data_IF_272790082410
#
_entry.id   IF_272790082410
#
_cell.length_a   1.000
_cell.length_b   1.000
_cell.length_c   1.000
_cell.angle_alpha   90.00
_cell.angle_beta   90.00
_cell.angle_gamma   90.00
#
_symmetry.space_group_name_H-M   'P 1'
#
loop_
_entity.id
_entity.type
_entity.pdbx_description
1 polymer ?
#
# COMPACT_ATOMS: atom_id res chain seq x y z
N UNK A 1 0.63 24.19 -37.71
CA UNK A 1 1.21 22.79 -37.41
C UNK A 1 0.74 23.35 -35.73
N UNK A 2 0.37 22.73 -35.10
CA UNK A 2 0.15 22.40 -33.85
C UNK A 2 0.49 21.68 -33.16
N UNK A 3 2.08 21.10 -32.72
CA UNK A 3 2.86 20.20 -32.55
C UNK A 3 1.89 19.53 -31.25
N UNK A 4 1.29 18.20 -31.75
CA UNK A 4 0.64 17.17 -30.52
C UNK A 4 1.64 17.31 -29.44
N UNK A 5 1.25 17.74 -28.33
CA UNK A 5 1.26 17.99 -27.06
C UNK A 5 1.93 16.25 -26.67
N UNK A 6 2.63 16.24 -26.17
CA UNK A 6 3.23 14.59 -26.08
C UNK A 6 2.92 14.48 -24.71
N UNK A 7 1.60 14.70 -24.44
CA UNK A 7 0.70 13.76 -23.40
C UNK A 7 1.34 12.79 -22.92
N UNK A 8 2.27 12.60 -22.55
CA UNK A 8 2.55 11.13 -21.34
C UNK A 8 1.80 10.48 -20.74
N UNK A 9 1.08 9.15 -21.87
CA UNK A 9 0.18 8.57 -22.11
C UNK A 9 -0.15 8.38 -21.00
N UNK A 10 -1.00 8.81 -20.14
CA UNK A 10 -1.59 8.33 -19.03
C UNK A 10 -2.28 6.41 -19.22
N UNK A 11 -1.99 6.09 -18.26
CA UNK A 11 -2.56 4.15 -18.47
C UNK A 11 -3.37 4.34 -18.03
N UNK A 12 -4.87 3.56 -18.77
CA UNK A 12 -5.69 3.95 -19.05
C UNK A 12 -6.22 2.51 -17.57
N UNK A 13 -5.57 1.30 -17.70
CA UNK A 13 -5.53 0.28 -16.80
C UNK A 13 -5.37 0.54 -15.51
N UNK A 14 -4.63 1.62 -14.88
CA UNK A 14 -4.11 2.23 -13.67
C UNK A 14 -5.49 2.96 -13.16
N UNK A 15 -6.05 3.58 -13.98
CA UNK A 15 -7.17 4.18 -12.81
C UNK A 15 -8.33 3.00 -13.23
N UNK A 16 -8.81 2.62 -14.07
CA UNK A 16 -9.38 1.36 -13.94
C UNK A 16 -8.98 0.34 -12.67
N UNK A 17 -8.13 -0.10 -12.60
CA UNK A 17 -8.10 -0.84 -11.04
C UNK A 17 -8.04 -0.10 -9.83
N UNK A 18 -7.87 1.55 -10.38
CA UNK A 18 -8.08 2.37 -8.50
C UNK A 18 -9.73 2.40 -8.83
N UNK A 19 -10.43 2.23 -9.86
CA UNK A 19 -11.64 2.17 -10.03
C UNK A 19 -12.34 0.89 -9.09
N UNK A 20 -11.95 -0.36 -9.86
CA UNK A 20 -12.07 -1.80 -9.32
C UNK A 20 -11.67 -1.49 -7.51
N UNK A 21 -10.69 -1.43 -7.03
CA UNK A 21 -10.76 -1.32 -5.49
C UNK A 21 -11.46 -0.72 -5.09
N UNK A 22 -11.95 0.56 -5.50
CA UNK A 22 -12.94 1.34 -4.74
C UNK A 22 -14.69 0.96 -4.41
N UNK A 23 -14.76 -0.04 -5.89
CA UNK A 23 -16.00 -0.79 -5.85
C UNK A 23 -15.61 -1.53 -4.72
N UNK A 24 -14.96 -2.64 -4.79
CA UNK A 24 -14.66 -3.89 -3.81
C UNK A 24 -14.31 -3.16 -2.32
N UNK A 25 -14.27 -2.12 -2.22
CA UNK A 25 -13.76 -1.67 -0.74
C UNK A 25 -15.23 -1.00 -0.39
N UNK A 26 -16.08 -0.65 -1.25
CA UNK A 26 -17.50 0.01 -0.99
C UNK A 26 -17.98 -1.37 -1.07
N UNK A 27 -18.09 -2.52 -1.45
CA UNK A 27 -18.75 -3.59 -1.28
C UNK A 27 -18.72 -4.47 0.18
N UNK A 28 -17.01 -3.97 0.45
CA UNK A 28 -16.58 -4.55 1.93
C UNK A 28 -17.43 -4.03 3.08
N UNK A 29 -17.62 -2.07 2.72
CA UNK A 29 -18.17 -2.20 4.61
C UNK A 29 -19.76 -2.13 4.48
N UNK A 30 -20.05 -2.33 3.22
CA UNK A 30 -21.99 -2.51 3.01
C UNK A 30 -22.34 -3.66 3.52
N UNK A 31 -21.20 -4.21 2.86
CA UNK A 31 -21.27 -6.24 3.64
C UNK A 31 -21.31 -6.27 5.47
N UNK A 32 -20.57 -5.63 5.47
CA UNK A 32 -20.17 -5.38 6.76
C UNK A 32 -21.36 -4.84 7.90
N UNK A 33 -21.77 -3.91 7.21
CA UNK A 33 -22.68 -3.28 7.84
C UNK A 33 -23.71 -3.68 7.64
N UNK A 34 -24.38 -4.60 7.31
CA UNK A 34 -25.82 -4.94 7.25
C UNK A 34 -25.83 -6.53 6.69
N UNK A 35 -24.83 -7.35 6.79
CA UNK A 35 -24.96 -8.76 7.25
C UNK A 35 -25.13 -8.80 8.67
N UNK A 36 -26.15 -9.79 8.87
CA UNK A 36 -26.32 -10.04 10.63
C UNK A 36 -24.71 -11.11 11.08
N UNK A 37 -24.60 -11.15 12.28
CA UNK A 37 -23.68 -11.44 13.01
C UNK A 37 -23.91 -13.17 12.98
N UNK A 38 -25.15 -13.62 12.44
CA UNK A 38 -24.84 -15.20 12.49
C UNK A 38 -24.20 -15.78 11.09
N UNK A 39 -24.06 -14.64 10.06
CA UNK A 39 -23.52 -15.04 8.83
C UNK A 39 -22.30 -14.87 9.08
N UNK A 40 -21.72 -14.28 10.16
CA UNK A 40 -20.22 -13.60 9.68
C UNK A 40 -18.90 -15.24 10.51
N UNK A 41 -19.58 -16.16 10.50
CA UNK A 41 -19.10 -17.28 10.62
C UNK A 41 -18.88 -17.87 9.04
N UNK A 42 -19.67 -17.80 8.34
CA UNK A 42 -20.02 -18.61 6.85
C UNK A 42 -18.81 -18.73 5.89
N UNK A 43 -18.83 -19.59 5.13
CA UNK A 43 -17.70 -19.51 3.95
C UNK A 43 -17.50 -18.31 3.25
N UNK A 44 -18.65 -17.82 2.77
CA UNK A 44 -18.90 -16.65 1.66
C UNK A 44 -18.55 -15.42 2.72
N UNK A 45 -18.77 -15.21 3.89
CA UNK A 45 -18.45 -13.91 4.38
C UNK A 45 -17.16 -14.01 4.83
N UNK A 46 -16.73 -15.39 5.09
CA UNK A 46 -14.80 -15.38 5.04
C UNK A 46 -14.05 -14.94 3.63
N UNK A 47 -14.62 -15.16 2.69
CA UNK A 47 -13.96 -15.04 0.91
C UNK A 47 -14.55 -13.47 0.48
N UNK A 48 -15.70 -12.89 1.18
CA UNK A 48 -16.08 -11.56 0.85
C UNK A 48 -15.38 -10.83 1.87
N UNK A 49 -14.71 -10.83 3.10
CA UNK A 49 -13.89 -9.93 4.18
C UNK A 49 -11.92 -9.91 3.26
N UNK A 50 -11.81 -11.50 3.12
CA UNK A 50 -10.41 -11.40 1.94
C UNK A 50 -10.27 -10.50 0.92
N UNK A 51 -11.60 -10.68 -0.14
CA UNK A 51 -11.21 -9.61 -1.04
C UNK A 51 -11.93 -8.15 -0.72
N UNK A 52 -12.33 -7.57 0.27
CA UNK A 52 -12.34 -6.95 1.17
C UNK A 52 -11.01 -5.99 1.60
N UNK A 53 -10.51 -6.62 2.00
CA UNK A 53 -8.88 -6.25 2.37
C UNK A 53 -7.68 -6.57 1.60
N UNK A 54 -8.31 -6.28 0.17
CA UNK A 54 -7.41 -6.36 -0.71
C UNK A 54 -7.46 -4.78 -1.37
N UNK A 55 -8.37 -4.07 -1.17
CA UNK A 55 -8.23 -2.50 -1.71
C UNK A 55 -7.30 -1.53 -0.73
N UNK A 56 -7.04 -1.94 0.41
CA UNK A 56 -5.94 -1.01 0.81
C UNK A 56 -4.32 -1.55 0.25
N UNK A 57 -4.36 -2.80 -0.09
CA UNK A 57 -2.81 -3.29 -0.50
C UNK A 57 -3.30 -2.47 -1.91
N UNK A 58 -4.09 -2.74 -2.61
CA UNK A 58 -3.88 -2.24 -4.33
C UNK A 58 -3.21 -0.52 -4.38
N UNK A 59 -4.18 0.33 -3.48
CA UNK A 59 -4.54 1.80 -3.12
C UNK A 59 -3.13 1.99 -3.05
N UNK A 60 -2.40 1.23 -2.21
CA UNK A 60 -0.73 1.62 -1.64
C UNK A 60 -0.10 0.91 -2.75
N UNK A 61 0.02 0.39 -3.46
CA UNK A 61 0.33 -0.02 -4.50
C UNK A 61 0.45 0.80 -5.57
N UNK A 62 -0.55 1.02 -6.20
CA UNK A 62 -0.60 2.01 -7.31
C UNK A 62 -0.45 3.73 -6.94
N UNK A 63 -0.55 4.01 -5.61
CA UNK A 63 0.18 5.31 -4.63
C UNK A 63 1.95 5.39 -5.05
N UNK A 64 2.56 3.78 -5.16
CA UNK A 64 3.65 4.28 -5.00
C UNK A 64 4.02 3.84 -6.42
N UNK A 65 3.10 3.07 -7.61
CA UNK A 65 3.18 3.64 -9.21
C UNK A 65 3.23 4.79 -9.21
N UNK A 66 2.18 5.79 -8.62
CA UNK A 66 2.25 6.96 -9.49
C UNK A 66 3.27 8.11 -8.74
N UNK A 67 4.23 7.49 -7.46
CA UNK A 67 4.74 8.13 -6.92
C UNK A 67 6.17 8.10 -7.94
N UNK A 68 6.80 6.58 -8.30
CA UNK A 68 7.85 5.94 -9.05
C UNK A 68 7.09 7.21 -10.54
N UNK A 69 6.80 7.80 -11.16
CA UNK A 69 5.88 8.24 -12.32
C UNK A 69 6.07 9.62 -12.19
N UNK A 70 6.41 10.26 -10.83
CA UNK A 70 6.32 11.17 -10.20
C UNK A 70 7.95 11.96 -10.01
N UNK A 71 8.61 10.77 -9.66
CA UNK A 71 10.47 10.76 -9.49
C UNK A 71 10.70 11.18 -10.58
N UNK A 72 10.30 9.56 -11.58
CA UNK A 72 10.86 9.77 -13.52
C UNK A 72 10.90 11.19 -13.69
N UNK A 73 9.30 11.60 -13.80
CA UNK A 73 9.14 12.70 -14.58
C UNK A 73 10.16 13.77 -13.91
N UNK A 74 10.88 14.33 -13.01
CA UNK A 74 11.39 15.07 -12.24
C UNK A 74 13.01 14.49 -12.47
N UNK A 75 13.28 13.37 -12.71
CA UNK A 75 14.51 12.85 -12.72
C UNK A 75 15.04 12.78 -14.56
N UNK A 76 13.87 13.69 -15.26
CA UNK A 76 14.01 13.48 -16.88
C UNK A 76 14.06 15.43 -16.94
N UNK A 77 13.35 16.29 -16.01
CA UNK A 77 13.47 17.48 -16.29
C UNK A 77 15.10 18.01 -15.16
N UNK A 78 15.96 16.79 -15.35
CA UNK A 78 17.46 16.93 -14.64
C UNK A 78 17.53 17.66 -13.01
N UNK A 79 16.43 17.60 -12.28
CA UNK A 79 16.37 18.65 -11.15
C UNK A 79 17.48 17.94 -10.20
N UNK A 80 17.85 18.70 -8.89
CA UNK A 80 18.65 18.20 -7.97
C UNK A 80 18.19 17.06 -7.09
N UNK A 81 18.77 16.23 -6.74
CA UNK A 81 18.31 15.19 -5.64
C UNK A 81 17.35 15.55 -4.85
N UNK A 82 17.85 16.89 -4.08
CA UNK A 82 16.51 17.58 -2.83
C UNK A 82 15.51 17.86 -3.77
N UNK A 83 15.44 18.54 -4.86
CA UNK A 83 14.07 18.98 -5.16
C UNK A 83 13.05 17.88 -5.35
N UNK A 84 13.56 16.29 -5.69
CA UNK A 84 13.19 15.61 -6.58
C UNK A 84 12.47 14.97 -5.16
N UNK A 85 13.27 15.00 -3.80
CA UNK A 85 13.05 14.50 -2.51
C UNK A 85 11.99 15.79 -2.20
N UNK A 86 12.33 16.67 -1.91
CA UNK A 86 11.10 17.76 -1.33
C UNK A 86 9.75 17.66 -2.36
N UNK A 87 9.70 17.23 -3.63
CA UNK A 87 8.52 17.28 -4.55
C UNK A 87 7.70 15.61 -4.23
N UNK A 88 8.19 14.87 -3.79
CA UNK A 88 8.09 13.77 -3.34
C UNK A 88 7.33 13.59 -2.04
N UNK A 89 7.99 14.44 -1.01
CA UNK A 89 7.48 15.05 0.65
C UNK A 89 6.08 15.74 0.00
N UNK A 90 5.95 16.57 -0.51
CA UNK A 90 5.06 17.44 -0.82
C UNK A 90 3.76 16.76 -0.64
N UNK A 91 3.50 15.51 -1.68
CA UNK A 91 2.65 14.53 -1.97
C UNK A 91 2.21 13.94 -0.29
N UNK A 92 3.28 13.48 0.25
CA UNK A 92 2.85 13.05 1.20
C UNK A 92 2.12 13.35 1.88
N UNK A 93 2.70 14.72 2.65
CA UNK A 93 1.98 15.65 2.68
C UNK A 93 0.52 16.42 2.58
N UNK A 94 0.42 16.26 1.02
CA UNK A 94 -0.98 16.61 0.72
C UNK A 94 -2.07 15.63 1.16
N UNK A 95 -1.61 14.35 0.72
CA UNK A 95 -1.98 12.59 1.16
C UNK A 95 -2.59 13.30 2.91
N UNK A 96 -1.44 13.58 3.62
CA UNK A 96 -1.57 13.59 4.99
C UNK A 96 -2.60 14.83 5.70
N UNK A 97 -2.66 15.91 4.62
CA UNK A 97 -3.64 17.02 4.77
C UNK A 97 -4.92 16.17 4.60
N UNK A 98 -5.13 15.48 3.11
CA UNK A 98 -6.59 14.91 3.37
C UNK A 98 -7.16 14.54 3.99
N UNK A 99 -5.97 13.03 4.52
CA UNK A 99 -6.78 12.22 5.64
C UNK A 99 -6.92 13.25 6.84
N UNK A 100 -6.58 14.26 7.54
CA UNK A 100 -6.75 14.78 8.42
C UNK A 100 -8.05 15.92 8.11
N UNK A 101 -8.03 16.41 6.70
CA UNK A 101 -9.86 17.15 6.57
C UNK A 101 -10.70 15.92 6.43
N UNK A 102 -10.77 14.65 5.78
CA UNK A 102 -11.79 13.44 6.15
C UNK A 102 -11.87 12.89 7.14
N UNK A 103 -10.78 13.34 7.95
CA UNK A 103 -11.56 13.03 9.70
C UNK A 103 -12.27 13.79 9.90
N UNK A 104 -11.38 14.90 10.60
CA UNK A 104 -12.51 16.28 10.85
C UNK A 104 -13.83 16.54 9.99
N UNK A 105 -14.45 15.83 8.53
CA UNK A 105 -15.37 15.81 8.08
C UNK A 105 -16.38 14.52 8.55
N UNK A 106 -15.93 13.38 8.97
CA UNK A 106 -16.41 12.51 9.66
C UNK A 106 -16.56 12.59 11.36
N UNK A 107 -15.89 13.93 11.91
CA UNK A 107 -16.52 13.90 12.93
C UNK A 107 -17.37 14.74 13.06
N UNK A 108 -17.77 16.09 12.08
CA UNK A 108 -18.47 16.84 12.36
C UNK A 108 -20.07 16.46 11.83
N UNK A 109 -20.20 15.07 10.83
CA UNK A 109 -21.54 14.45 10.76
C UNK A 109 -21.73 13.65 11.56
N UNK A 110 -21.15 13.31 12.40
CA UNK A 110 -21.19 12.06 13.69
C UNK A 110 -21.65 12.74 15.29
N UNK A 111 -21.49 14.46 14.82
CA UNK A 111 -22.35 14.96 16.09
C UNK A 111 -23.57 14.67 16.42
N UNK A 112 -24.05 14.03 18.02
CA UNK A 112 -23.31 14.40 19.08
C UNK A 112 -22.33 13.49 19.42
N UNK A 113 -22.67 12.24 18.79
CA UNK A 113 -22.13 10.74 19.15
C UNK A 113 -20.94 10.37 19.09
N UNK A 114 -19.91 10.82 18.46
CA UNK A 114 -18.45 10.89 18.73
C UNK A 114 -17.84 11.31 19.75
N UNK A 115 -16.60 10.69 19.90
CA UNK A 115 -15.31 10.96 20.42
C UNK A 115 -14.63 11.88 20.04
N UNK A 116 -13.75 12.71 20.77
CA UNK A 116 -12.36 13.52 20.27
C UNK A 116 -11.71 12.56 19.96
N UNK A 117 -10.86 11.76 20.47
CA UNK A 117 -10.52 10.66 20.13
C UNK A 117 -10.48 10.08 18.76
N UNK A 118 -11.65 10.31 17.99
CA UNK A 118 -11.68 9.72 17.03
C UNK A 118 -11.43 10.60 16.00
N UNK A 119 -10.75 11.44 16.18
CA UNK A 119 -10.16 12.94 15.01
C UNK A 119 -8.83 12.12 14.79
N UNK A 120 -8.15 11.39 15.48
CA UNK A 120 -6.93 11.07 15.95
C UNK A 120 -6.75 9.01 15.24
N UNK A 121 -7.55 8.97 14.79
CA UNK A 121 -7.34 7.39 14.35
C UNK A 121 -6.89 7.51 12.98
N UNK A 122 -6.16 6.44 13.20
CA UNK A 122 -4.82 5.95 12.00
C UNK A 122 -5.82 5.22 10.66
N UNK A 123 -6.21 5.99 9.55
CA UNK A 123 -6.89 5.64 8.84
C UNK A 123 -5.65 5.16 7.59
N UNK A 124 -6.33 4.70 6.40
CA UNK A 124 -5.51 4.07 5.31
C UNK A 124 -5.00 4.87 5.09
N UNK A 125 -5.48 6.38 4.63
CA UNK A 125 -4.55 7.53 3.99
C UNK A 125 -3.59 8.27 4.97
N UNK A 126 -3.77 7.63 6.08
CA UNK A 126 -2.58 8.24 6.82
C UNK A 126 -1.14 7.28 6.88
N UNK A 127 -1.73 5.88 6.92
CA UNK A 127 -0.85 4.63 6.47
C UNK A 127 -0.10 5.32 4.84
N UNK A 128 -0.57 5.31 4.15
CA UNK A 128 -0.69 6.15 2.84
C UNK A 128 0.40 7.07 2.82
N UNK A 129 0.34 8.17 3.42
CA UNK A 129 1.23 9.41 3.61
C UNK A 129 2.60 9.09 4.32
N UNK A 130 2.49 7.97 5.33
CA UNK A 130 3.58 7.57 6.00
C UNK A 130 4.56 6.81 5.25
N UNK A 131 4.16 6.27 4.47
CA UNK A 131 4.51 5.03 3.51
C UNK A 131 5.42 6.09 2.48
N UNK A 132 4.50 6.84 1.46
CA UNK A 132 5.21 8.03 0.89
C UNK A 132 6.46 8.44 1.46
N UNK A 133 6.40 9.08 2.47
CA UNK A 133 7.64 10.09 3.29
C UNK A 133 8.32 9.05 3.53
N UNK A 134 8.10 7.99 3.68
CA UNK A 134 9.39 7.34 3.88
C UNK A 134 9.97 6.59 2.81
N UNK A 135 9.42 5.90 1.83
CA UNK A 135 9.98 5.75 0.09
C UNK A 135 9.84 6.88 -0.39
N UNK A 136 9.85 7.51 0.03
CA UNK A 136 9.95 9.10 -0.71
C UNK A 136 11.51 8.99 -0.68
N UNK A 137 13.02 8.84 0.26
CA UNK A 137 13.91 8.98 0.61
C UNK A 137 14.84 8.10 -0.81
N UNK A 138 14.02 6.96 -1.46
CA UNK A 138 14.10 6.34 -2.98
C UNK A 138 14.36 7.68 -4.26
N UNK A 139 13.91 8.89 -4.09
CA UNK A 139 13.07 9.54 -4.68
C UNK A 139 15.39 10.08 -4.85
N UNK A 140 16.30 10.28 -3.87
CA UNK A 140 17.46 10.85 -4.12
C UNK A 140 18.39 9.78 -4.57
N UNK A 141 18.03 8.75 -4.89
CA UNK A 141 18.69 7.56 -5.75
C UNK A 141 18.76 7.83 -7.55
N UNK A 142 19.49 6.77 -7.80
CA UNK A 142 19.18 6.78 -9.42
C UNK A 142 18.17 6.11 -9.96
N UNK A 143 17.26 6.44 -11.19
CA UNK A 143 16.60 5.81 -11.38
C UNK A 143 16.76 3.85 -11.72
N UNK A 144 17.99 3.53 -11.97
CA UNK A 144 18.11 1.90 -11.93
C UNK A 144 18.39 1.54 -10.30
N UNK A 145 19.48 2.25 -9.89
CA UNK A 145 19.73 2.03 -8.26
C UNK A 145 18.15 2.07 -7.67
N UNK A 146 16.98 2.64 -7.88
CA UNK A 146 15.34 2.54 -7.42
C UNK A 146 14.91 1.46 -6.81
N UNK A 147 14.96 0.67 -8.09
CA UNK A 147 14.30 -0.75 -8.36
C UNK A 147 14.87 -1.53 -7.00
N UNK A 148 15.79 -1.76 -7.06
CA UNK A 148 16.35 -2.72 -6.50
C UNK A 148 15.91 -2.57 -4.57
N UNK A 149 16.46 -0.80 -4.72
CA UNK A 149 16.01 -0.27 -3.20
C UNK A 149 14.82 -0.37 -2.97
N UNK A 150 13.66 -0.23 -3.56
CA UNK A 150 12.46 -0.13 -3.31
C UNK A 150 11.81 -1.80 -3.49
N UNK A 151 12.63 -2.47 -4.08
CA UNK A 151 11.99 -3.84 -3.50
C UNK A 151 12.92 -4.88 -2.19
N UNK A 152 14.06 -4.15 -2.04
CA UNK A 152 14.74 -4.45 -0.74
C UNK A 152 14.08 -4.20 0.15
N UNK A 153 13.54 -2.78 0.38
CA UNK A 153 12.75 -1.21 1.32
C UNK A 153 11.56 -2.61 1.63
N UNK A 154 10.38 -2.54 0.37
CA UNK A 154 9.48 -3.60 0.56
C UNK A 154 9.38 -4.59 0.87
N UNK A 155 10.73 -5.42 1.15
CA UNK A 155 10.99 -6.84 1.25
C UNK A 155 11.24 -6.96 3.03
N UNK A 156 12.00 -5.63 3.63
CA UNK A 156 12.53 -5.76 4.70
C UNK A 156 11.32 -5.30 5.25
N UNK A 157 10.12 -4.58 5.06
CA UNK A 157 9.19 -3.56 6.01
C UNK A 157 8.04 -4.87 5.83
N UNK A 158 7.95 -6.26 4.77
CA UNK A 158 7.44 -6.88 5.33
C UNK A 158 8.00 -8.12 6.35
N UNK A 159 8.89 -8.55 6.06
CA UNK A 159 9.80 -9.31 7.08
C UNK A 159 10.00 -8.84 8.73
N UNK A 160 9.86 -7.47 8.81
CA UNK A 160 9.84 -6.75 9.97
C UNK A 160 8.51 -6.84 10.79
N UNK A 161 7.46 -7.06 9.80
CA UNK A 161 6.07 -6.95 10.40
C UNK A 161 5.84 -7.95 11.63
N UNK A 162 6.08 -8.82 11.81
CA UNK A 162 6.20 -9.83 13.15
C UNK A 162 6.81 -9.45 13.87
N UNK A 163 7.99 -9.00 13.82
CA UNK A 163 8.93 -8.20 15.09
C UNK A 163 8.50 -6.90 15.28
N UNK A 164 7.95 -6.26 14.40
CA UNK A 164 6.89 -4.84 14.74
C UNK A 164 5.98 -5.19 15.62
N UNK A 165 5.45 -6.22 15.52
CA UNK A 165 3.97 -6.76 16.60
C UNK A 165 3.97 -7.22 17.38
N UNK A 166 5.63 -7.85 17.76
CA UNK A 166 6.23 -8.21 19.32
C UNK A 166 6.97 -7.41 19.77
N UNK A 167 7.21 -5.97 19.49
CA UNK A 167 8.21 -5.39 19.94
C UNK A 167 7.38 -4.25 21.12
N UNK A 168 7.76 -4.17 22.28
CA UNK A 168 7.39 -3.39 22.95
C UNK A 168 7.22 -1.84 22.92
N UNK A 169 6.02 -1.70 22.34
CA UNK A 169 6.18 0.16 21.72
C UNK A 169 5.26 0.76 22.98
N UNK A 170 5.21 0.37 24.63
CA UNK A 170 4.52 1.24 25.30
C UNK A 170 5.04 2.52 25.50
N UNK A 171 6.31 2.86 25.21
CA UNK A 171 7.33 4.35 25.12
C UNK A 171 6.40 5.31 24.53
N UNK A 172 5.81 4.25 22.95
CA UNK A 172 5.10 5.55 21.77
C UNK A 172 3.36 5.59 22.75
N UNK A 173 3.63 6.92 22.60
CA UNK A 173 1.84 7.30 23.03
C UNK A 173 0.74 6.13 22.03
N UNK A 174 -0.37 6.39 22.47
CA UNK A 174 -1.01 5.92 21.89
C UNK A 174 -1.55 6.15 20.52
N UNK A 175 -1.70 6.78 20.08
CA UNK A 175 -1.72 7.50 18.68
C UNK A 175 -0.67 7.07 18.06
N UNK A 176 0.43 6.91 18.36
CA UNK A 176 1.81 7.08 17.74
C UNK A 176 2.15 5.33 17.43
N UNK A 177 1.59 4.70 18.38
CA UNK A 177 1.43 3.18 18.28
C UNK A 177 0.91 2.37 16.95
N UNK A 178 -0.39 3.19 17.16
CA UNK A 178 -1.11 2.51 15.80
C UNK A 178 -0.68 2.95 14.42
N UNK A 179 0.38 3.68 14.57
CA UNK A 179 1.53 3.73 12.96
C UNK A 179 2.08 2.69 12.57
N UNK A 180 2.56 1.88 14.15
CA UNK A 180 3.92 0.41 13.91
C UNK A 180 3.34 -0.61 14.27
N UNK A 181 2.14 -0.29 14.84
CA UNK A 181 2.10 -1.68 15.20
C UNK A 181 0.33 -2.38 14.37
N UNK A 182 0.32 -3.53 13.85
CA UNK A 182 -0.40 -3.87 13.13
C UNK A 182 -1.78 -4.42 14.09
N UNK A 183 -2.83 -3.67 13.63
CA UNK A 183 -3.98 -3.86 14.16
C UNK A 183 -5.25 -4.18 13.03
N UNK A 184 -6.44 -5.10 13.46
CA UNK A 184 -7.76 -5.02 12.39
C UNK A 184 -8.60 -4.05 12.10
N UNK A 185 -8.17 -2.60 13.29
CA UNK A 185 -8.93 -1.39 13.15
C UNK A 185 -8.18 -0.50 12.89
N UNK A 186 -6.57 -0.41 12.58
CA UNK A 186 -5.84 0.60 12.55
C UNK A 186 -5.26 0.19 11.17
N UNK A 187 -4.74 1.38 10.55
CA UNK A 187 -4.00 0.67 9.20
C UNK A 187 -2.69 1.48 9.80
N UNK A 188 -1.23 0.47 10.09
CA UNK A 188 -0.28 0.56 10.47
C UNK A 188 0.89 0.43 9.24
N UNK A 189 1.83 1.36 9.51
CA UNK A 189 2.85 0.80 8.18
C UNK A 189 3.10 -0.43 7.89
N UNK A 190 3.54 -1.44 9.48
CA UNK A 190 4.00 -3.12 8.91
C UNK A 190 2.48 -3.36 8.91
N UNK A 191 2.16 -4.38 7.96
CA UNK A 191 3.11 -4.69 6.86
C UNK A 191 3.12 -3.99 5.46
N UNK A 192 1.44 -3.19 5.52
CA UNK A 192 0.55 -2.48 4.80
C UNK A 192 2.01 -1.18 4.10
N UNK A 193 3.27 -0.85 4.42
CA UNK A 193 4.23 -0.08 3.73
C UNK A 193 5.19 -0.08 3.20
N UNK A 194 5.19 -2.06 2.62
CA UNK A 194 5.91 -2.59 2.02
C UNK A 194 5.03 -2.95 0.26
N UNK A 195 3.51 -2.28 0.22
CA UNK A 195 2.77 -2.33 -0.91
C UNK A 195 3.19 -1.48 -1.65
N UNK A 196 3.33 -0.16 -1.51
CA UNK A 196 3.83 0.87 -1.94
C UNK A 196 5.40 1.13 -2.54
N UNK A 197 6.35 0.53 -1.22
CA UNK A 197 7.54 -0.25 -2.13
C UNK A 197 7.59 -0.72 -3.24
N UNK A 198 7.10 -1.59 -3.19
CA UNK A 198 6.74 -2.36 -4.36
C UNK A 198 6.17 -2.07 -5.14
N UNK A 199 4.99 -0.96 -5.06
CA UNK A 199 4.62 0.25 -6.31
C UNK A 199 5.91 0.92 -7.12
N UNK A 200 6.51 1.37 -6.04
CA UNK A 200 7.69 1.92 -6.30
C UNK A 200 8.81 1.66 -7.43
N UNK A 201 8.94 -0.01 -6.95
CA UNK A 201 9.62 -0.44 -7.73
C UNK A 201 8.63 -0.66 -9.23
N UNK A 202 7.99 -1.30 -9.39
CA UNK A 202 6.60 -1.94 -10.47
C UNK A 202 6.46 -0.30 -11.31
N UNK A 203 6.54 0.86 -10.91
CA UNK A 203 6.30 2.06 -11.46
C UNK A 203 7.59 2.10 -12.28
N UNK A 204 8.53 2.27 -11.65
CA UNK A 204 10.07 2.00 -12.26
C UNK A 204 10.14 1.33 -13.14
N UNK A 205 10.52 -0.11 -13.29
CA UNK A 205 10.37 -0.86 -14.17
C UNK A 205 9.40 -0.23 -15.45
N UNK A 206 8.07 -0.17 -14.95
CA UNK A 206 7.02 0.08 -16.01
C UNK A 206 7.54 1.86 -16.96
N UNK A 207 8.70 2.57 -16.21
CA UNK A 207 9.29 3.23 -16.77
C UNK A 207 10.38 2.99 -17.20
N UNK A 208 11.14 2.34 -17.27
CA UNK A 208 12.38 1.82 -17.49
C UNK A 208 12.21 0.91 -19.25
N UNK A 209 11.04 0.15 -19.41
CA UNK A 209 10.45 -0.58 -19.90
C UNK A 209 10.36 -0.28 -21.66
N UNK A 210 10.72 -0.51 -22.46
CA UNK A 210 10.38 -0.11 -24.15
C UNK A 210 9.28 -0.49 -24.01
N UNK A 211 7.97 -0.30 -25.31
CA UNK A 211 6.91 -0.08 -25.61
C UNK A 211 6.65 -1.91 -26.04
N UNK A 212 7.91 -2.05 -27.29
CA UNK A 212 7.85 -3.54 -27.40
C UNK A 212 8.24 -4.34 -26.60
N UNK A 213 8.93 -4.30 -25.04
CA UNK A 213 8.61 -5.59 -24.39
C UNK A 213 7.68 -5.33 -23.17
N UNK A 214 6.31 -4.57 -23.22
CA UNK A 214 5.73 -4.51 -22.35
C UNK A 214 4.78 -5.68 -22.25
N UNK A 215 4.39 -5.96 -23.42
CA UNK A 215 3.99 -7.52 -23.00
C UNK A 215 4.71 -8.64 -22.51
N UNK A 216 5.28 -8.75 -22.38
CA UNK A 216 6.73 -9.51 -21.90
C UNK A 216 6.36 -9.48 -20.65
N UNK A 217 6.73 -7.93 -20.40
CA UNK A 217 6.95 -7.51 -18.75
C UNK A 217 5.37 -7.86 -17.85
N UNK A 218 4.55 -7.92 -18.88
CA UNK A 218 3.12 -8.18 -17.82
C UNK A 218 2.99 -9.54 -18.03
N UNK A 219 3.42 -10.41 -18.81
CA UNK A 219 3.59 -11.84 -18.31
C UNK A 219 4.46 -12.03 -17.54
N UNK A 220 5.54 -11.96 -17.50
CA UNK A 220 6.56 -11.89 -16.10
C UNK A 220 5.91 -11.54 -14.68
N UNK A 221 5.52 -10.42 -15.04
CA UNK A 221 4.57 -10.06 -14.18
C UNK A 221 3.47 -11.00 -13.20
N UNK A 222 2.89 -11.45 -14.01
CA UNK A 222 1.46 -12.35 -14.22
C UNK A 222 1.91 -13.63 -13.56
N UNK A 223 2.97 -14.33 -14.05
CA UNK A 223 3.68 -15.74 -13.84
C UNK A 223 4.68 -15.25 -12.27
N UNK A 224 5.40 -14.17 -12.05
CA UNK A 224 5.88 -13.89 -10.38
C UNK A 224 4.35 -13.89 -9.52
N UNK A 225 3.38 -12.82 -10.01
CA UNK A 225 2.13 -12.85 -9.25
C UNK A 225 1.75 -14.08 -8.73
N UNK A 226 1.72 -15.33 -9.24
CA UNK A 226 1.41 -16.61 -9.63
C UNK A 226 1.77 -17.56 -8.83
N UNK A 227 3.62 -17.16 -8.63
CA UNK A 227 4.24 -17.49 -8.23
C UNK A 227 4.64 -17.22 -6.57
N UNK A 228 4.40 -15.92 -5.95
CA UNK A 228 4.04 -15.46 -4.62
C UNK A 228 2.37 -15.77 -4.12
N UNK A 229 1.62 -16.33 -5.13
CA UNK A 229 0.62 -16.31 -4.31
C UNK A 229 0.56 -18.10 -3.70
N UNK A 230 1.06 -18.85 -4.92
CA UNK A 230 1.27 -20.63 -4.02
C UNK A 230 2.19 -20.42 -3.67
N UNK A 231 3.62 -19.76 -3.49
CA UNK A 231 4.65 -20.33 -3.20
C UNK A 231 4.30 -19.64 -1.48
N UNK A 232 3.70 -18.29 -1.45
CA UNK A 232 3.08 -17.90 -0.08
C UNK A 232 1.88 -19.03 0.50
N UNK A 233 1.24 -19.33 -0.01
CA UNK A 233 0.21 -20.61 0.34
C UNK A 233 0.82 -21.80 0.81
N UNK A 234 1.93 -22.23 -0.25
CA UNK A 234 3.03 -23.46 0.63
C UNK A 234 3.51 -23.08 1.95
N UNK A 235 4.02 -21.89 1.76
CA UNK A 235 5.14 -21.59 2.40
C UNK A 235 4.47 -21.67 4.09
N UNK A 236 2.97 -21.26 3.78
CA UNK A 236 2.00 -20.86 5.27
C UNK A 236 1.76 -22.22 5.85
N UNK A 237 1.38 -23.32 4.73
CA UNK A 237 1.30 -24.52 5.45
C UNK A 237 2.64 -25.36 6.07
N UNK A 238 3.74 -24.99 5.97
CA UNK A 238 4.70 -25.84 6.94
C UNK A 238 4.93 -25.90 8.24
N UNK A 239 5.04 -26.60 8.69
CA UNK A 239 5.36 -26.69 10.10
C UNK A 239 6.34 -25.91 10.46
N UNK A 240 7.19 -25.65 10.11
CA UNK A 240 8.34 -24.76 10.23
C UNK A 240 8.00 -23.31 10.38
N UNK A 241 8.23 -22.81 11.02
CA UNK A 241 8.23 -21.31 11.29
C UNK A 241 9.91 -20.62 11.60
N UNK A 242 9.79 -19.49 10.85
CA UNK A 242 11.05 -18.45 11.02
C UNK A 242 10.66 -17.52 12.58
N UNK A 243 9.27 -17.27 12.38
CA UNK A 243 8.65 -16.10 13.64
C UNK A 243 8.48 -17.37 15.05
N UNK A 244 8.23 -17.30 16.22
CA UNK A 244 8.20 -17.82 17.44
C UNK A 244 6.90 -17.18 17.77
N UNK A 245 6.15 -16.07 17.32
CA UNK A 245 4.92 -15.40 17.06
C UNK A 245 5.13 -15.15 15.77
N UNK A 246 3.75 -15.09 15.25
CA UNK A 246 2.78 -14.59 13.71
C UNK A 246 1.82 -14.84 13.63
N UNK A 247 0.57 -14.13 13.60
CA UNK A 247 -0.43 -14.20 12.79
C UNK A 247 -0.71 -14.28 11.94
N UNK A 248 -1.09 -15.07 11.02
CA UNK A 248 -1.10 -15.34 9.71
C UNK A 248 -1.75 -14.10 9.17
N UNK A 249 -2.75 -13.55 9.65
CA UNK A 249 -4.23 -12.64 9.31
C UNK A 249 -3.38 -10.85 9.30
N UNK A 250 -2.75 -11.00 10.09
CA UNK A 250 -2.50 -9.69 10.40
C UNK A 250 -1.09 -8.85 10.49
N UNK A 251 0.11 -10.03 11.07
CA UNK A 251 1.60 -9.77 10.92
C UNK A 251 2.55 -10.62 9.41
N UNK A 252 1.63 -11.19 8.95
CA UNK A 252 2.33 -12.43 7.85
C UNK A 252 2.96 -12.06 7.23
N UNK A 253 4.11 -11.63 6.76
CA UNK A 253 5.14 -11.49 5.41
C UNK A 253 4.35 -12.00 4.30
N UNK A 254 4.07 -13.63 4.68
CA UNK A 254 3.56 -14.57 3.79
C UNK A 254 2.30 -13.89 3.07
N UNK A 255 1.32 -13.63 3.68
CA UNK A 255 0.07 -13.21 3.38
C UNK A 255 0.46 -11.73 2.66
N UNK A 256 1.43 -11.01 3.23
CA UNK A 256 1.89 -9.72 2.45
C UNK A 256 2.20 -10.00 0.61
N UNK A 257 2.88 -10.96 1.03
CA UNK A 257 3.13 -11.70 -0.50
C UNK A 257 2.34 -12.63 -1.63
N UNK A 258 1.25 -13.32 -0.30
CA UNK A 258 -0.08 -13.32 -1.58
C UNK A 258 -0.92 -12.10 -1.84
N UNK A 259 -0.79 -11.37 -1.03
CA UNK A 259 -1.69 -9.80 -1.52
C UNK A 259 -0.83 -9.50 -3.09
N UNK A 260 0.56 -9.23 -2.65
CA UNK A 260 1.40 -8.29 -3.76
C UNK A 260 1.25 -9.56 -4.90
N UNK A 261 0.82 -10.51 -5.11
CA UNK A 261 0.38 -11.41 -6.28
C UNK A 261 -0.83 -11.27 -6.85
N UNK A 262 -1.56 -10.71 -6.21
CA UNK A 262 -2.98 -10.53 -6.69
C UNK A 262 -2.74 -9.43 -7.41
#
# INVERSE_FOLDING_TARGET
MKSPSSSSSRLPFIDWVRGMAAIIMLQGHVFHSFASKDLQESGPWVLSQFVGGMPPAIFLFLTGITLAFGMSARDRKLLPAYERWKGAMGRAGYLLLLAILFRLQLYLFGLPNNQWTDLLKVDILNCMALSMALVSVLALMSPHSRVRAALVAGTLVALASPVAAHMNWDWLGPHLRHYFVPDYNHFGFFPWGAFLAYGVAAGAILRLAKPEHMNRLMQWAAILGFGLIVGGRYFAQIPYSIYSKSEFWLDSPLLTFIKLGV
#
